data_IF_330895218822
#
_entry.id   IF_330895218822
#
_cell.length_a   1.000
_cell.length_b   1.000
_cell.length_c   1.000
_cell.angle_alpha   90.00
_cell.angle_beta   90.00
_cell.angle_gamma   90.00
#
_symmetry.space_group_name_H-M   'P 1'
#
loop_
_entity.id
_entity.type
_entity.pdbx_description
1 polymer ?
#
# COMPACT_ATOMS: atom_id res chain seq x y z
N UNK A 1 15.79 -5.87 18.96
CA UNK A 1 15.87 -6.18 17.33
C UNK A 1 15.16 -5.58 16.30
N UNK A 2 14.83 -5.54 15.14
CA UNK A 2 13.84 -4.25 14.76
C UNK A 2 12.93 -5.32 14.19
N UNK A 3 11.88 -4.98 14.10
CA UNK A 3 10.41 -5.87 13.68
C UNK A 3 9.81 -5.50 12.21
N UNK A 4 10.66 -5.98 11.33
CA UNK A 4 9.85 -6.07 9.88
C UNK A 4 8.89 -5.81 9.26
N UNK A 5 8.16 -5.30 8.44
CA UNK A 5 6.48 -5.20 8.05
C UNK A 5 7.12 -5.27 6.63
N UNK A 6 6.19 -6.13 5.83
CA UNK A 6 6.88 -6.82 4.43
C UNK A 6 5.59 -6.16 3.51
N UNK A 7 5.51 -5.28 2.65
CA UNK A 7 4.93 -5.73 0.93
C UNK A 7 5.11 -6.33 -0.02
N UNK A 8 3.83 -5.68 -0.70
CA UNK A 8 4.75 -6.23 -2.69
C UNK A 8 3.63 -4.69 -2.61
N UNK A 9 4.59 -4.15 -4.24
CA UNK A 9 4.17 -2.84 -4.62
C UNK A 9 4.71 -3.16 -6.40
N UNK A 10 3.75 -2.36 -7.24
CA UNK A 10 4.34 -2.53 -8.54
C UNK A 10 5.37 -1.33 -8.53
N UNK A 11 6.02 -1.80 -9.54
CA UNK A 11 6.66 -0.61 -9.98
C UNK A 11 5.66 1.01 -10.78
N UNK A 12 4.94 0.40 -10.96
CA UNK A 12 4.26 1.76 -11.88
C UNK A 12 3.93 2.66 -10.62
N UNK A 13 3.20 1.66 -9.05
CA UNK A 13 2.96 2.53 -8.10
C UNK A 13 4.10 3.51 -7.56
N UNK A 14 5.45 2.29 -7.25
CA UNK A 14 6.66 3.53 -7.01
C UNK A 14 7.03 3.97 -7.25
N UNK A 15 7.22 3.98 -8.73
CA UNK A 15 7.44 5.43 -9.79
C UNK A 15 6.33 6.33 -9.71
N UNK A 16 5.55 6.14 -9.04
CA UNK A 16 4.32 7.64 -9.36
C UNK A 16 4.54 8.07 -8.28
N UNK A 17 5.58 8.07 -7.09
CA UNK A 17 5.75 8.75 -5.77
C UNK A 17 6.73 9.40 -6.13
N UNK A 18 6.85 11.36 -6.11
CA UNK A 18 7.54 12.07 -6.59
C UNK A 18 8.50 12.52 -5.82
N UNK A 19 7.97 12.68 -4.56
CA UNK A 19 8.31 13.57 -3.78
C UNK A 19 9.03 13.02 -2.81
N UNK A 20 9.31 11.66 -2.60
CA UNK A 20 9.57 10.78 -1.66
C UNK A 20 9.02 9.95 -0.32
N UNK A 21 7.57 10.80 -0.20
CA UNK A 21 7.16 10.22 0.57
C UNK A 21 5.70 8.79 0.22
N UNK A 22 6.26 7.61 0.87
CA UNK A 22 4.83 6.83 0.89
C UNK A 22 3.99 6.92 1.70
N UNK A 23 2.29 7.10 1.09
CA UNK A 23 1.46 7.67 2.02
C UNK A 23 0.33 6.30 1.99
N UNK A 24 -0.08 6.64 2.87
CA UNK A 24 -1.54 6.10 3.01
C UNK A 24 -2.51 6.05 2.23
N UNK A 25 -3.49 5.38 1.63
CA UNK A 25 -4.57 5.68 0.79
C UNK A 25 -5.79 5.86 1.72
N UNK A 26 -6.60 6.91 0.86
CA UNK A 26 -7.89 6.93 1.85
C UNK A 26 -9.08 5.94 1.50
N UNK A 27 -9.57 5.59 3.34
CA UNK A 27 -9.99 4.56 3.42
C UNK A 27 -11.69 4.85 2.81
N UNK A 28 -12.14 4.19 1.89
CA UNK A 28 -13.92 4.24 1.61
C UNK A 28 -14.81 3.26 1.93
N UNK A 29 -16.12 3.68 2.57
CA UNK A 29 -17.00 2.19 2.68
C UNK A 29 -17.26 1.55 1.96
N UNK A 30 -16.97 1.28 -0.14
CA UNK A 30 -16.86 0.58 -0.42
C UNK A 30 -15.66 -0.19 -0.68
N UNK A 31 -14.32 0.23 -0.64
CA UNK A 31 -13.38 -0.64 0.02
C UNK A 31 -13.65 -1.54 1.05
N UNK A 32 -13.13 -2.86 0.75
CA UNK A 32 -12.94 -4.24 1.70
C UNK A 32 -13.07 -3.85 3.23
N UNK A 33 -14.30 -4.25 4.13
CA UNK A 33 -14.67 -3.73 5.13
C UNK A 33 -13.57 -4.25 5.93
N UNK A 34 -13.48 -3.18 6.71
CA UNK A 34 -12.23 -3.66 7.88
C UNK A 34 -13.23 -2.65 8.81
N UNK A 35 -13.49 -3.46 9.79
CA UNK A 35 -14.51 -3.45 11.41
C UNK A 35 -14.16 -2.01 11.76
N UNK A 36 -12.55 -2.18 12.13
CA UNK A 36 -11.72 -0.97 13.03
C UNK A 36 -11.54 0.50 11.61
N UNK A 37 -11.72 0.24 10.66
CA UNK A 37 -11.75 1.61 9.70
C UNK A 37 -13.12 1.89 10.11
N UNK A 38 -14.05 1.11 10.13
CA UNK A 38 -15.29 1.79 10.20
C UNK A 38 -15.83 2.61 11.21
N UNK A 39 -15.29 1.53 12.39
CA UNK A 39 -15.21 2.15 13.88
C UNK A 39 -14.89 3.50 13.78
N UNK A 40 -13.56 3.57 13.21
CA UNK A 40 -12.88 4.77 13.40
C UNK A 40 -13.42 5.76 12.65
N UNK A 41 -14.10 5.81 11.30
CA UNK A 41 -15.10 6.88 10.58
C UNK A 41 -16.18 6.99 10.77
N UNK A 42 -16.69 6.26 11.74
CA UNK A 42 -17.75 6.84 13.24
C UNK A 42 -17.47 7.90 14.54
N UNK A 43 -16.33 7.43 14.70
CA UNK A 43 -15.80 8.31 15.78
C UNK A 43 -15.15 9.51 15.32
N UNK A 44 -15.02 9.82 14.38
CA UNK A 44 -14.61 11.17 13.99
C UNK A 44 -14.91 11.23 12.64
N UNK A 45 -16.58 11.88 12.55
CA UNK A 45 -17.04 11.81 11.44
C UNK A 45 -16.60 12.60 10.70
N UNK A 46 -15.81 13.47 11.29
CA UNK A 46 -15.38 15.20 10.46
C UNK A 46 -14.30 15.20 9.65
N UNK A 47 -13.14 14.18 9.83
CA UNK A 47 -12.46 13.21 9.10
C UNK A 47 -12.09 12.27 7.86
N UNK A 48 -11.04 12.16 7.62
CA UNK A 48 -10.84 11.04 6.63
C UNK A 48 -10.19 10.33 6.90
N UNK A 49 -10.14 8.42 6.88
CA UNK A 49 -9.46 7.91 7.19
C UNK A 49 -8.24 7.35 6.35
N UNK A 50 -7.35 7.29 6.73
CA UNK A 50 -6.02 6.63 5.68
C UNK A 50 -5.78 4.96 6.36
N UNK A 51 -5.17 4.11 5.62
CA UNK A 51 -4.56 2.61 5.09
C UNK A 51 -3.86 2.64 4.62
N UNK A 52 -3.01 2.16 5.36
CA UNK A 52 -1.87 1.46 4.57
C UNK A 52 -1.51 -0.31 5.27
N UNK A 53 -1.74 -1.50 4.65
CA UNK A 53 -1.17 -2.74 4.73
C UNK A 53 -0.03 -3.43 4.78
N UNK A 54 0.44 -4.09 5.71
CA UNK A 54 1.15 -5.01 5.56
C UNK A 54 1.37 -6.73 5.97
N UNK A 55 1.96 -7.42 4.93
CA UNK A 55 2.18 -8.55 5.60
C UNK A 55 2.93 -8.23 7.00
N UNK A 56 2.81 -9.55 7.81
CA UNK A 56 3.75 -9.70 8.83
C UNK A 56 4.96 -10.51 8.94
N UNK A 57 5.09 -11.50 8.27
CA UNK A 57 6.17 -11.88 7.69
C UNK A 57 6.55 -12.16 6.03
N UNK A 58 7.62 -12.16 5.95
CA UNK A 58 8.54 -12.43 4.49
C UNK A 58 7.90 -13.68 3.59
N UNK A 59 7.62 -14.60 4.16
CA UNK A 59 6.96 -15.85 3.65
C UNK A 59 5.18 -15.30 2.68
N UNK A 60 4.32 -14.83 4.13
CA UNK A 60 3.43 -14.21 3.62
C UNK A 60 3.54 -12.99 2.37
N UNK A 61 4.24 -12.27 2.42
CA UNK A 61 4.75 -11.29 1.33
C UNK A 61 5.27 -12.08 0.01
N UNK A 62 6.09 -12.84 0.34
CA UNK A 62 6.16 -13.75 -0.72
C UNK A 62 5.30 -14.54 -1.40
N UNK A 63 4.88 -15.14 -0.84
CA UNK A 63 3.59 -16.00 -1.57
C UNK A 63 2.77 -15.19 -2.17
N UNK A 64 2.31 -13.91 -1.51
CA UNK A 64 1.83 -12.84 -1.98
C UNK A 64 1.92 -12.57 -3.15
N UNK A 65 3.78 -12.63 -3.52
CA UNK A 65 3.92 -11.64 -4.93
C UNK A 65 4.22 -12.73 -5.73
N UNK A 66 4.83 -13.87 -5.92
CA UNK A 66 4.50 -15.22 -6.70
C UNK A 66 3.03 -15.71 -7.43
N UNK A 67 1.85 -15.25 -6.35
CA UNK A 67 0.55 -15.70 -6.29
C UNK A 67 -0.09 -14.60 -7.09
N UNK A 68 -0.31 -13.64 -6.70
CA UNK A 68 -1.30 -12.54 -7.15
C UNK A 68 -0.39 -11.27 -7.98
N UNK A 69 0.73 -10.94 -7.72
CA UNK A 69 1.26 -9.80 -8.44
C UNK A 69 2.04 -10.42 -9.41
N UNK A 70 2.60 -11.33 -9.62
CA UNK A 70 3.81 -12.16 -11.08
C UNK A 70 2.52 -12.15 -11.54
N UNK A 71 1.41 -12.68 -11.90
CA UNK A 71 0.23 -13.22 -12.45
C UNK A 71 -0.36 -11.65 -12.98
N UNK A 72 0.11 -10.67 -12.30
CA UNK A 72 -0.94 -9.61 -12.58
C UNK A 72 -0.72 -8.68 -14.14
N UNK A 73 -1.60 -8.25 -14.37
CA UNK A 73 -1.61 -7.92 -16.04
C UNK A 73 -0.89 -6.13 -15.54
N UNK A 74 -0.43 -5.85 -14.23
CA UNK A 74 0.33 -4.59 -14.08
C UNK A 74 1.62 -4.35 -13.81
N UNK A 75 2.04 -5.26 -14.52
CA UNK A 75 3.68 -5.41 -14.43
C UNK A 75 4.47 -6.19 -13.69
N UNK A 76 6.24 -5.60 -13.43
CA UNK A 76 6.47 -6.16 -12.37
C UNK A 76 6.51 -5.50 -11.10
N UNK A 77 6.31 -6.14 -10.28
CA UNK A 77 6.54 -5.92 -8.87
C UNK A 77 7.61 -6.19 -7.67
N UNK A 78 7.11 -5.38 -6.50
CA UNK A 78 8.88 -4.99 -5.59
C UNK A 78 8.15 -5.46 -4.64
N UNK A 79 9.41 -6.25 -3.83
CA UNK A 79 8.85 -7.01 -2.37
C UNK A 79 10.18 -5.65 -1.37
N UNK A 80 9.03 -5.27 -0.71
CA UNK A 80 9.99 -4.34 0.17
C UNK A 80 9.45 -4.66 1.59
N UNK A 81 10.41 -4.15 2.66
CA UNK A 81 10.04 -4.35 4.08
C UNK A 81 10.38 -2.96 4.93
N UNK A 82 9.88 -2.26 5.91
CA UNK A 82 10.39 -1.41 6.39
C UNK A 82 10.25 -1.79 7.87
N UNK A 83 10.69 -1.29 9.02
CA UNK A 83 10.81 -1.30 10.60
C UNK A 83 9.46 -0.49 10.66
N UNK A 84 9.00 -1.31 11.41
CA UNK A 84 7.17 -1.58 12.06
C UNK A 84 7.29 0.01 12.57
N UNK A 85 8.77 0.55 13.67
CA UNK A 85 8.56 1.86 14.44
C UNK A 85 8.46 3.22 13.24
N UNK A 86 8.62 2.99 12.59
CA UNK A 86 8.60 4.20 11.30
C UNK A 86 7.30 4.53 10.97
N UNK A 87 6.46 3.20 11.01
CA UNK A 87 4.96 3.52 10.70
C UNK A 87 4.41 4.52 12.21
N UNK A 88 5.03 4.02 13.70
CA UNK A 88 4.27 4.17 14.83
C UNK A 88 4.96 5.53 14.88
N UNK A 89 6.19 6.39 14.26
CA UNK A 89 6.99 7.77 14.29
C UNK A 89 6.00 8.41 13.42
N UNK A 90 5.39 7.66 12.17
CA UNK A 90 4.20 8.50 11.23
C UNK A 90 3.03 8.30 11.57
N UNK A 91 2.80 8.17 13.26
CA UNK A 91 1.22 8.70 13.93
C UNK A 91 0.26 7.60 13.17
N UNK A 92 0.54 6.76 12.76
CA UNK A 92 -0.14 5.37 12.11
C UNK A 92 -0.67 4.57 13.41
N UNK A 93 -1.97 4.40 13.56
CA UNK A 93 -2.26 3.46 15.04
C UNK A 93 -2.14 2.17 14.03
N UNK A 94 -1.66 1.01 14.42
CA UNK A 94 -1.77 -0.13 14.50
C UNK A 94 -2.64 -1.43 14.93
N UNK A 95 -3.25 -1.70 14.35
CA UNK A 95 -4.05 -3.45 14.21
C UNK A 95 -3.52 -4.01 13.40
N UNK A 96 -4.24 -5.62 13.76
CA UNK A 96 -4.15 -6.26 12.50
C UNK A 96 -5.24 -6.28 11.90
N UNK A 97 -5.06 -6.62 10.55
CA UNK A 97 -6.17 -6.63 9.68
C UNK A 97 -7.28 -7.26 9.99
N UNK A 98 -8.52 -7.03 9.88
CA UNK A 98 -9.33 -7.95 10.60
C UNK A 98 -9.84 -8.59 9.31
N UNK A 99 -8.95 -8.47 8.21
CA UNK A 99 -9.60 -8.67 6.72
C UNK A 99 -8.87 -10.38 6.44
N UNK A 100 -7.96 -10.85 7.61
CA UNK A 100 -7.02 -11.58 7.78
C UNK A 100 -6.75 -12.71 9.18
N UNK A 101 -6.64 -13.73 9.64
CA UNK A 101 -6.01 -14.48 10.52
C UNK A 101 -5.23 -13.34 11.29
N UNK A 102 -4.80 -12.89 13.03
CA UNK A 102 -4.08 -12.62 13.46
C UNK A 102 -2.52 -13.29 12.77
N UNK A 103 -1.14 -12.51 12.91
CA UNK A 103 -0.15 -12.73 11.93
C UNK A 103 -0.18 -13.02 11.15
N UNK A 104 -0.93 -12.71 10.12
CA UNK A 104 -0.66 -12.57 8.47
C UNK A 104 -0.44 -11.26 8.42
N UNK A 105 -1.32 -9.71 8.86
CA UNK A 105 -1.34 -9.14 7.87
C UNK A 105 -1.44 -8.01 9.12
N UNK A 106 -0.90 -6.76 8.82
CA UNK A 106 -1.18 -5.35 9.46
C UNK A 106 -1.71 -4.58 9.53
N UNK A 107 -3.04 -3.86 9.71
CA UNK A 107 -3.77 -2.80 8.89
C UNK A 107 -3.04 -1.57 10.35
N UNK A 108 -2.45 -0.59 9.26
CA UNK A 108 -1.75 0.50 10.02
C UNK A 108 -2.74 1.45 9.25
N UNK A 109 -3.18 2.84 9.98
CA UNK A 109 -4.08 3.72 9.57
C UNK A 109 -4.18 4.78 10.51
N UNK A 110 -5.44 5.88 10.10
CA UNK A 110 -5.09 7.55 11.10
C UNK A 110 -6.15 7.75 10.70
N UNK A 111 -6.27 9.23 11.06
CA UNK A 111 -7.37 10.12 10.69
C UNK A 111 -6.43 11.36 10.36
N UNK A 112 -7.34 11.45 8.91
CA UNK A 112 -6.59 13.77 9.17
C UNK A 112 -7.64 14.30 8.65
N UNK A 113 -7.65 15.49 8.77
CA UNK A 113 -8.92 16.79 8.68
C UNK A 113 -8.66 16.96 6.88
N UNK A 114 -9.97 16.87 6.33
CA UNK A 114 -10.08 17.42 4.91
C UNK A 114 -9.21 18.35 4.35
N UNK A 115 -8.02 18.14 3.56
CA UNK A 115 -7.47 19.01 2.97
C UNK A 115 -7.48 18.98 1.44
N UNK A 116 -7.26 20.31 0.65
CA UNK A 116 -7.06 20.20 -0.56
C UNK A 116 -6.40 19.03 -1.41
N UNK A 117 -5.12 18.98 -0.95
CA UNK A 117 -4.29 17.89 -1.54
C UNK A 117 -4.53 16.14 -0.73
N UNK A 118 -5.00 16.21 0.18
CA UNK A 118 -5.56 14.76 0.81
C UNK A 118 -6.69 13.65 0.43
N UNK A 119 -7.55 13.85 -0.86
CA UNK A 119 -8.41 13.71 -1.29
C UNK A 119 -8.36 11.83 -1.41
N UNK A 120 -7.31 11.87 -2.15
CA UNK A 120 -7.12 10.22 -2.02
C UNK A 120 -5.61 9.35 -1.44
N UNK A 121 -5.08 10.50 -1.22
CA UNK A 121 -3.88 10.00 -0.02
C UNK A 121 -3.57 10.75 1.04
N UNK A 122 -2.92 10.76 2.08
CA UNK A 122 -2.77 10.77 3.77
C UNK A 122 -1.66 12.16 3.37
N UNK A 123 -1.90 13.40 4.25
CA UNK A 123 -0.93 14.18 3.89
C UNK A 123 0.80 13.59 4.48
N UNK A 124 0.19 12.66 5.71
CA UNK A 124 1.65 12.25 6.28
C UNK A 124 1.80 10.90 5.52
N UNK A 125 3.24 10.38 5.37
CA UNK A 125 3.19 9.21 5.73
C UNK A 125 4.85 8.27 5.68
N UNK A 126 5.51 7.86 5.32
CA UNK A 126 7.09 7.29 5.28
C UNK A 126 7.64 7.66 4.31
N UNK A 127 9.15 8.24 5.12
CA UNK A 127 9.96 8.24 4.00
C UNK A 127 10.94 6.87 3.20
N UNK A 128 10.47 7.08 1.70
CA UNK A 128 11.00 5.73 1.01
C UNK A 128 12.13 5.69 1.07
N UNK A 129 13.10 6.18 1.56
CA UNK A 129 14.24 5.29 2.10
C UNK A 129 14.42 4.91 3.26
N UNK A 130 13.58 4.70 4.33
CA UNK A 130 13.12 3.65 5.20
C UNK A 130 12.95 2.49 4.76
N UNK A 131 12.27 2.13 3.58
CA UNK A 131 12.49 1.11 3.10
C UNK A 131 13.94 0.51 2.46
N UNK A 132 13.68 -0.91 2.67
CA UNK A 132 14.32 -1.99 1.70
C UNK A 132 13.60 -2.80 0.91
N UNK A 133 14.31 -3.16 0.06
CA UNK A 133 13.69 -3.58 -1.04
C UNK A 133 14.90 -5.43 -1.41
N UNK A 134 13.57 -6.54 -1.61
CA UNK A 134 14.36 -7.53 -1.78
C UNK A 134 15.03 -7.99 -3.39
N UNK A 135 16.16 -8.03 -3.38
CA UNK A 135 17.23 -8.58 -5.13
C UNK A 135 17.68 -9.63 -4.36
N UNK A 136 17.32 -10.83 -4.94
CA UNK A 136 18.07 -12.00 -5.00
C UNK A 136 18.35 -12.38 -3.70
N UNK A 137 17.19 -12.58 -3.32
CA UNK A 137 17.09 -12.98 -1.51
C UNK A 137 18.05 -12.16 -0.57
N UNK A 138 18.40 -10.82 -0.98
CA UNK A 138 19.18 -10.36 0.16
C UNK A 138 18.49 -8.73 -0.09
N UNK A 139 18.42 -8.14 1.06
CA UNK A 139 17.71 -7.14 1.34
C UNK A 139 18.78 -5.66 1.05
N UNK A 140 18.12 -5.11 0.45
CA UNK A 140 19.03 -3.67 -0.05
C UNK A 140 18.12 -2.36 -0.10
N UNK A 141 18.79 -1.18 0.27
CA UNK A 141 18.03 0.17 0.61
C UNK A 141 17.18 -0.17 -0.44
N UNK A 142 16.41 0.60 -0.59
CA UNK A 142 15.43 1.17 -1.48
C UNK A 142 15.85 2.72 -1.87
N UNK A 143 16.82 2.86 -3.19
CA UNK A 143 17.29 4.01 -3.67
C UNK A 143 16.02 4.22 -4.64
N UNK A 144 14.71 4.97 -4.17
CA UNK A 144 14.39 5.91 -5.00
C UNK A 144 15.14 7.06 -5.99
N UNK A 145 14.89 6.99 -7.18
CA UNK A 145 15.17 7.77 -8.13
C UNK A 145 13.76 8.70 -8.65
N UNK A 146 14.18 9.84 -8.26
CA UNK A 146 13.05 10.57 -8.50
C UNK A 146 12.79 10.21 -10.20
N UNK A 147 11.31 9.83 -10.99
CA UNK A 147 11.28 9.61 -12.11
C UNK A 147 12.04 10.58 -13.23
N UNK A 148 12.62 10.10 -13.84
CA UNK A 148 13.47 10.93 -15.12
C UNK A 148 12.04 11.68 -15.89
N UNK A 149 11.90 12.78 -16.38
CA UNK A 149 10.95 13.53 -17.31
C UNK A 149 11.09 12.97 -18.42
N UNK A 150 10.21 11.62 -18.41
CA UNK A 150 9.66 11.26 -19.80
C UNK A 150 8.97 11.73 -20.86
N UNK A 151 9.38 12.00 -22.14
CA UNK A 151 9.01 12.45 -23.29
C UNK A 151 7.80 12.16 -23.50
N UNK A 152 6.36 13.00 -23.06
CA UNK A 152 5.06 12.54 -23.12
C UNK A 152 4.74 11.43 -24.74
N UNK A 153 4.70 10.07 -24.22
CA UNK A 153 4.19 9.30 -25.51
C UNK A 153 3.07 9.52 -25.78
N UNK A 154 2.62 9.66 -27.14
CA UNK A 154 1.23 9.99 -27.80
C UNK A 154 0.43 9.05 -27.01
N UNK A 155 -1.00 8.97 -27.18
CA UNK A 155 -2.04 7.88 -26.79
C UNK A 155 -2.35 6.78 -27.45
N UNK A 156 -1.87 5.49 -27.52
CA UNK A 156 -2.75 4.68 -28.32
C UNK A 156 -3.54 3.57 -27.66
N UNK A 157 -4.41 3.48 -27.74
CA UNK A 157 -5.60 2.18 -27.47
C UNK A 157 -6.40 1.50 -26.60
N UNK A 158 -7.27 2.14 -25.79
CA UNK A 158 -8.41 1.33 -25.31
C UNK A 158 -8.77 -0.04 -25.80
N UNK A 159 -8.33 -0.76 -24.12
CA UNK A 159 -8.93 -2.34 -24.18
C UNK A 159 -10.35 -2.42 -23.81
N UNK A 160 -10.92 -3.06 -24.55
CA UNK A 160 -12.49 -4.02 -23.90
C UNK A 160 -12.56 -4.31 -22.62
N UNK A 161 -13.72 -4.02 -21.97
CA UNK A 161 -14.16 -4.39 -20.66
C UNK A 161 -14.42 -6.36 -20.57
N UNK A 162 -13.85 -6.63 -20.00
CA UNK A 162 -14.71 -8.02 -19.74
C UNK A 162 -14.49 -8.33 -18.03
N UNK A 163 -15.94 -8.13 -17.50
CA UNK A 163 -16.03 -8.46 -15.98
C UNK A 163 -15.98 -10.11 -15.78
N UNK A 164 -15.17 -10.33 -14.57
CA UNK A 164 -15.19 -11.44 -14.01
C UNK A 164 -15.88 -11.23 -12.36
N UNK A 165 -16.58 -12.52 -11.82
CA UNK A 165 -17.25 -12.45 -11.05
C UNK A 165 -16.73 -11.93 -9.57
N UNK A 166 -17.76 -11.59 -8.48
CA UNK A 166 -17.30 -11.42 -7.33
C UNK A 166 -16.67 -12.81 -6.22
N UNK A 167 -15.39 -12.37 -6.13
CA UNK A 167 -14.67 -13.25 -5.31
C UNK A 167 -14.55 -12.03 -4.36
N UNK A 168 -13.86 -12.39 -3.32
CA UNK A 168 -14.48 -11.50 -1.94
C UNK A 168 -12.74 -10.94 -2.49
N UNK A 169 -12.37 -9.70 -2.79
CA UNK A 169 -11.24 -8.64 -3.11
C UNK A 169 -10.19 -8.80 -1.69
N UNK A 170 -8.93 -8.91 -2.15
CA UNK A 170 -8.24 -8.79 -0.95
C UNK A 170 -7.24 -7.39 -1.42
N UNK A 171 -6.79 -6.52 0.08
CA UNK A 171 -6.82 -5.36 -0.65
C UNK A 171 -5.52 -4.81 -1.37
N UNK A 172 -4.74 -5.84 -2.21
CA UNK A 172 -3.75 -5.85 -3.11
C UNK A 172 -4.45 -5.69 -4.78
N UNK A 173 -5.59 -6.46 -4.37
CA UNK A 173 -6.52 -6.41 -5.59
C UNK A 173 -7.32 -4.85 -5.77
N UNK A 174 -7.31 -4.33 -4.88
CA UNK A 174 -7.60 -2.49 -4.77
C UNK A 174 -6.71 -1.40 -5.67
N UNK A 175 -5.51 -1.68 -5.62
CA UNK A 175 -4.39 -1.41 -6.41
C UNK A 175 -4.00 -1.11 -7.58
N UNK A 176 -4.55 -2.32 -8.19
CA UNK A 176 -4.72 -2.61 -9.69
C UNK A 176 -5.90 -2.46 -10.60
N UNK A 177 -6.36 -1.21 -9.75
CA UNK A 177 -7.73 -0.35 -10.63
C UNK A 177 -7.02 0.81 -10.53
#
# INVERSE_FOLDING_TARGET
MPEFLYRVDFNEHLHSITDGIFRARRWTTAGFPHAVLKAAAQHEPQSRVYRICFFATWAEATKCQQGDFDNSRCGPSQLLRCDKLELQKAGFHETWDDGFHEGIAYLFWRYEMPTATNDRFSDSGIDLTAFEKSVDGEWRPYCWEPAREIPARSPTGKPLFATPQRQKRQWWKIWTR
#
